data_IF_169585748687
#
_entry.id   IF_169585748687
#
_cell.length_a   1.000
_cell.length_b   1.000
_cell.length_c   1.000
_cell.angle_alpha   90.00
_cell.angle_beta   90.00
_cell.angle_gamma   90.00
#
_symmetry.space_group_name_H-M   'P 1'
#
loop_
_entity.id
_entity.type
_entity.pdbx_description
1 polymer ?
#
# COMPACT_ATOMS: atom_id res chain seq x y z
N UNK A 1 24.88 -5.50 7.64
CA UNK A 1 25.12 -3.89 7.54
C UNK A 1 25.17 -3.60 6.21
N UNK A 2 26.08 -4.61 5.40
CA UNK A 2 26.12 -4.05 3.84
C UNK A 2 24.99 -3.98 3.00
N UNK A 3 23.58 -4.58 3.49
CA UNK A 3 22.42 -4.96 2.44
C UNK A 3 21.80 -3.71 2.85
N UNK A 4 21.80 -3.38 4.24
CA UNK A 4 20.91 -2.01 4.82
C UNK A 4 20.98 -0.75 3.98
N UNK A 5 22.19 -0.63 3.86
CA UNK A 5 22.89 0.73 3.34
C UNK A 5 23.09 1.03 2.20
N UNK A 6 23.05 -0.79 1.27
CA UNK A 6 22.68 -0.55 -0.52
C UNK A 6 21.31 -0.10 -0.57
N UNK A 7 20.37 -0.97 0.10
CA UNK A 7 18.63 -0.96 -0.11
C UNK A 7 18.04 0.63 0.12
N UNK A 8 19.14 1.23 1.44
CA UNK A 8 18.72 2.78 1.59
C UNK A 8 19.56 3.59 0.71
N UNK A 9 20.67 3.22 0.23
CA UNK A 9 20.97 4.13 -1.09
C UNK A 9 19.98 3.92 -2.47
N UNK A 10 19.43 2.44 -2.41
CA UNK A 10 18.59 2.33 -4.13
C UNK A 10 17.73 3.09 -3.56
N UNK A 11 16.73 3.42 -2.06
CA UNK A 11 15.35 4.05 -2.45
C UNK A 11 15.77 5.21 -2.50
N UNK A 12 16.84 6.03 -1.93
CA UNK A 12 17.33 7.63 -1.79
C UNK A 12 17.37 7.85 -3.82
N UNK A 13 18.18 7.04 -4.38
CA UNK A 13 18.20 6.88 -5.56
C UNK A 13 16.97 7.05 -6.09
N UNK A 14 15.98 5.98 -6.03
CA UNK A 14 15.06 5.89 -6.63
C UNK A 14 14.21 7.47 -6.45
N UNK A 15 14.34 7.75 -5.04
CA UNK A 15 13.17 8.90 -4.82
C UNK A 15 13.57 10.22 -5.38
N UNK A 16 15.01 10.33 -5.84
CA UNK A 16 15.29 11.68 -5.89
C UNK A 16 15.88 11.87 -7.82
N UNK A 17 16.46 10.69 -8.02
CA UNK A 17 16.65 10.23 -9.84
C UNK A 17 15.63 9.72 -10.92
N UNK A 18 14.48 9.44 -9.92
CA UNK A 18 13.26 8.89 -11.07
C UNK A 18 12.21 9.95 -11.18
N UNK A 19 11.98 10.45 -12.69
CA UNK A 19 10.50 10.90 -12.67
C UNK A 19 9.57 10.34 -12.30
N UNK A 20 8.27 10.87 -11.72
CA UNK A 20 6.97 10.81 -10.99
C UNK A 20 6.20 9.18 -11.97
N UNK A 21 6.51 9.15 -13.30
CA UNK A 21 5.31 8.18 -13.62
C UNK A 21 6.65 6.46 -13.50
N UNK A 22 7.65 6.93 -13.62
CA UNK A 22 8.39 6.02 -13.34
C UNK A 22 8.15 5.27 -11.52
N UNK A 23 8.65 6.56 -11.23
CA UNK A 23 8.83 6.31 -9.30
C UNK A 23 7.50 5.40 -9.28
N UNK A 24 6.12 5.96 -10.22
CA UNK A 24 4.67 5.23 -9.65
C UNK A 24 4.95 3.96 -10.02
N UNK A 25 5.39 3.23 -11.26
CA UNK A 25 5.44 2.21 -11.48
C UNK A 25 6.25 1.38 -10.64
N UNK A 26 7.67 1.55 -10.29
CA UNK A 26 7.95 1.05 -9.55
C UNK A 26 7.54 1.01 -8.09
N UNK A 27 7.14 1.75 -7.62
CA UNK A 27 6.20 1.18 -5.98
C UNK A 27 4.75 1.15 -6.73
N UNK A 28 4.34 0.71 -7.48
CA UNK A 28 3.04 -0.05 -7.80
C UNK A 28 3.88 -1.62 -7.62
N UNK A 29 4.91 -2.11 -8.38
CA UNK A 29 5.15 -3.30 -8.40
C UNK A 29 5.82 -3.64 -6.95
N UNK A 30 6.63 -2.72 -6.38
CA UNK A 30 6.55 -3.48 -4.33
C UNK A 30 5.20 -3.18 -3.60
N UNK A 31 4.18 -3.02 -4.20
CA UNK A 31 2.87 -2.28 -3.51
C UNK A 31 2.32 -4.28 -4.56
N UNK A 32 2.57 -4.57 -5.61
CA UNK A 32 1.72 -5.58 -5.44
C UNK A 32 2.89 -7.12 -4.67
N UNK A 33 4.25 -6.68 -4.97
CA UNK A 33 4.79 -7.44 -3.71
C UNK A 33 3.80 -7.95 -2.57
N UNK A 34 4.03 -6.91 -1.88
CA UNK A 34 3.08 -6.79 -0.48
C UNK A 34 1.79 -7.42 -0.55
N UNK A 35 1.34 -7.18 -1.66
CA UNK A 35 -0.28 -7.80 -1.97
C UNK A 35 0.09 -8.87 -2.45
N UNK A 36 0.84 -9.31 -2.54
CA UNK A 36 1.32 -11.30 -3.15
C UNK A 36 1.67 -11.37 -1.33
N UNK A 37 2.00 -11.13 -0.65
CA UNK A 37 2.40 -11.94 0.72
C UNK A 37 1.13 -11.62 1.79
N UNK A 38 0.58 -10.31 1.38
CA UNK A 38 -1.06 -10.09 2.35
C UNK A 38 -2.03 -10.82 1.57
N UNK A 39 -1.82 -11.66 0.36
CA UNK A 39 -3.10 -12.78 -0.18
C UNK A 39 -2.93 -14.27 0.99
N UNK A 40 -1.17 -14.26 1.15
CA UNK A 40 -1.29 -15.60 2.33
C UNK A 40 -2.16 -15.24 3.77
N UNK A 41 -1.73 -14.28 4.16
CA UNK A 41 -2.24 -14.00 5.60
C UNK A 41 -3.92 -14.41 5.48
N UNK A 42 -4.65 -14.03 4.34
CA UNK A 42 -5.96 -13.83 4.06
C UNK A 42 -6.17 -15.49 3.43
N UNK A 43 -5.67 -16.42 3.86
CA UNK A 43 -5.78 -17.57 3.56
C UNK A 43 -6.40 -18.36 2.19
N UNK A 44 -5.13 -17.09 0.95
CA UNK A 44 -5.66 -17.38 -0.14
C UNK A 44 -4.45 -18.71 -0.54
N UNK A 45 -4.57 -20.11 -0.51
CA UNK A 45 -3.91 -20.72 -0.41
C UNK A 45 -3.46 -21.26 -2.07
N UNK A 46 -4.33 -21.20 -2.77
CA UNK A 46 -4.47 -21.28 -4.64
C UNK A 46 -3.58 -20.06 -5.03
N UNK A 47 -2.43 -20.59 -5.61
CA UNK A 47 -1.84 -19.54 -6.54
C UNK A 47 -2.36 -18.50 -7.47
N UNK A 48 -3.46 -19.78 -8.44
CA UNK A 48 -4.37 -18.70 -9.47
C UNK A 48 -5.28 -17.92 -8.48
N UNK A 49 -5.68 -17.82 -7.36
CA UNK A 49 -6.44 -16.76 -6.64
C UNK A 49 -5.54 -16.17 -6.11
N UNK A 50 -5.05 -15.87 -5.51
CA UNK A 50 -3.99 -15.25 -5.13
C UNK A 50 -3.48 -13.92 -6.75
N UNK A 51 -3.18 -15.27 -7.53
CA UNK A 51 -2.61 -13.93 -9.27
C UNK A 51 -3.88 -12.90 -9.45
N UNK A 52 -4.91 -14.13 -9.13
CA UNK A 52 -6.43 -12.90 -9.75
C UNK A 52 -6.42 -11.66 -8.54
N UNK A 53 -5.95 -11.87 -7.18
CA UNK A 53 -6.05 -11.25 -6.01
C UNK A 53 -4.98 -9.70 -6.37
N UNK A 54 -3.91 -10.01 -6.61
CA UNK A 54 -3.23 -9.33 -7.27
C UNK A 54 -2.91 -8.51 -8.79
N UNK A 55 -3.48 -9.03 -9.43
CA UNK A 55 -3.56 -8.99 -11.18
C UNK A 55 -5.54 -7.75 -10.91
N UNK A 56 -6.39 -7.81 -9.59
CA UNK A 56 -7.41 -7.16 -9.58
C UNK A 56 -6.82 -5.69 -8.75
N UNK A 57 -5.58 -6.13 -7.77
CA UNK A 57 -4.97 -4.81 -6.97
C UNK A 57 -3.83 -3.69 -8.32
N UNK A 58 -3.58 -4.66 -9.39
CA UNK A 58 -2.96 -3.87 -10.31
C UNK A 58 -4.09 -3.46 -11.24
N UNK A 59 -4.69 -3.46 -11.46
CA UNK A 59 -6.01 -3.05 -12.25
C UNK A 59 -6.56 -1.86 -11.28
N UNK A 60 -6.85 -1.96 -10.20
CA UNK A 60 -7.34 -0.69 -9.22
C UNK A 60 -6.24 0.40 -8.93
N UNK A 61 -4.94 -0.21 -8.97
CA UNK A 61 -3.59 0.93 -9.08
C UNK A 61 -3.64 1.70 -10.38
N UNK A 62 -4.26 1.23 -11.91
CA UNK A 62 -4.18 2.07 -13.21
C UNK A 62 -5.24 3.08 -12.72
N UNK A 63 -7.05 2.62 -12.59
CA UNK A 63 -7.72 3.10 -12.40
C UNK A 63 -7.44 4.51 -11.34
N UNK A 64 -6.73 3.58 -10.56
CA UNK A 64 -6.07 5.11 -8.94
C UNK A 64 -5.52 6.25 -9.92
N UNK A 65 -4.47 5.33 -10.68
CA UNK A 65 -3.58 6.82 -11.21
C UNK A 65 -3.89 7.30 -12.20
N UNK A 66 -4.76 7.00 -13.17
CA UNK A 66 -6.05 7.72 -14.16
C UNK A 66 -6.98 8.59 -13.26
N UNK A 67 -7.43 8.54 -12.08
CA UNK A 67 -8.21 9.00 -10.97
C UNK A 67 -7.51 10.26 -10.87
N UNK A 68 -6.05 10.27 -10.30
CA UNK A 68 -5.70 10.94 -9.66
C UNK A 68 -4.98 11.83 -10.23
N UNK A 69 -3.83 11.29 -10.97
CA UNK A 69 -3.15 11.90 -11.87
C UNK A 69 -3.16 12.71 -13.19
N UNK A 70 -4.53 12.12 -13.64
CA UNK A 70 -4.78 12.40 -15.19
C UNK A 70 -6.30 12.99 -14.85
N UNK A 71 -7.20 13.04 -14.11
CA UNK A 71 -8.58 13.68 -13.56
C UNK A 71 -8.18 14.69 -12.42
N UNK A 72 -7.04 14.54 -11.59
CA UNK A 72 -7.15 15.26 -10.27
C UNK A 72 -7.78 15.17 -9.30
N UNK A 73 -8.18 13.75 -9.26
CA UNK A 73 -9.60 13.71 -8.22
C UNK A 73 -8.75 12.85 -6.60
N UNK A 74 -8.96 13.96 -5.76
CA UNK A 74 -8.25 13.22 -4.93
C UNK A 74 -9.11 12.24 -3.81
N UNK A 75 -10.25 11.92 -4.00
CA UNK A 75 -11.08 10.69 -3.39
C UNK A 75 -10.46 9.57 -3.30
N UNK A 76 -10.09 9.01 -3.99
CA UNK A 76 -9.16 7.69 -3.90
C UNK A 76 -8.64 7.87 -2.49
N UNK A 77 -7.54 8.70 -1.94
CA UNK A 77 -6.87 8.80 -1.08
C UNK A 77 -7.74 9.27 0.10
N UNK A 78 -8.68 10.23 -0.20
CA UNK A 78 -9.40 10.42 1.22
C UNK A 78 -10.23 9.08 1.85
N UNK A 79 -10.52 8.72 0.28
CA UNK A 79 -11.02 7.21 0.98
C UNK A 79 -9.77 6.20 1.99
N UNK A 80 -8.68 6.01 1.83
CA UNK A 80 -7.71 5.67 2.30
C UNK A 80 -7.35 6.17 3.89
N UNK A 81 -7.39 7.37 4.19
CA UNK A 81 -7.76 8.50 5.18
C UNK A 81 -9.07 7.97 6.36
N UNK A 82 -10.18 7.88 5.43
CA UNK A 82 -11.03 7.45 6.55
C UNK A 82 -11.03 6.13 6.87
N UNK A 83 -10.42 4.89 5.69
CA UNK A 83 -10.06 3.47 5.66
C UNK A 83 -9.49 3.82 7.20
N UNK A 84 -8.72 4.09 7.09
CA UNK A 84 -7.72 4.24 8.82
C UNK A 84 -8.37 4.65 9.72
N UNK A 85 -8.90 5.69 9.57
CA UNK A 85 -9.82 6.46 11.01
C UNK A 85 -10.56 4.99 11.06
N UNK A 86 -11.57 4.40 10.42
CA UNK A 86 -12.11 3.24 10.48
C UNK A 86 -11.45 2.09 11.67
N UNK A 87 -9.96 1.47 10.80
CA UNK A 87 -9.23 0.50 11.57
C UNK A 87 -9.06 1.02 13.11
N UNK A 88 -8.76 2.18 13.26
CA UNK A 88 -8.24 2.66 14.54
C UNK A 88 -9.50 2.04 15.68
N UNK A 89 -10.39 2.83 14.84
CA UNK A 89 -11.81 2.57 15.62
C UNK A 89 -12.00 0.75 15.95
N UNK A 90 -11.96 0.33 15.06
CA UNK A 90 -12.07 -1.12 15.10
C UNK A 90 -10.68 -2.19 16.29
N UNK A 91 -9.72 -1.26 16.16
CA UNK A 91 -9.00 -1.15 16.79
C UNK A 91 -9.46 -1.52 18.56
N UNK A 92 -9.46 0.17 18.79
CA UNK A 92 -10.01 0.55 20.02
C UNK A 92 -11.09 -0.12 20.53
N UNK A 93 -12.09 -0.78 19.96
CA UNK A 93 -13.01 -1.67 20.19
C UNK A 93 -12.96 -3.56 19.98
N UNK A 94 -11.97 -3.60 19.32
CA UNK A 94 -11.61 -5.43 19.62
C UNK A 94 -11.50 -5.72 21.41
N UNK A 95 -12.65 -6.77 20.89
CA UNK A 95 -12.34 -7.73 22.23
C UNK A 95 -12.23 -9.45 21.40
N UNK A 96 -10.59 -9.98 22.20
CA UNK A 96 -10.39 -11.03 21.88
C UNK A 96 -11.47 -12.26 22.26
N UNK A 97 -12.06 -12.86 21.57
CA UNK A 97 -12.82 -13.98 21.14
C UNK A 97 -14.05 -14.03 20.69
N UNK A 98 -14.25 -13.06 19.65
CA UNK A 98 -15.61 -13.00 19.11
C UNK A 98 -15.19 -14.07 18.01
N UNK A 99 -16.02 -15.07 17.82
CA UNK A 99 -15.38 -15.82 16.89
C UNK A 99 -16.29 -15.67 15.17
N UNK A 100 -15.32 -14.66 14.68
CA UNK A 100 -15.79 -14.80 12.93
C UNK A 100 -15.75 -15.89 12.28
N UNK A 101 -17.06 -16.00 11.56
CA UNK A 101 -16.86 -16.70 10.28
C UNK A 101 -15.72 -16.97 9.51
N UNK A 102 -15.32 -17.95 9.45
CA UNK A 102 -13.77 -18.00 8.57
C UNK A 102 -13.88 -17.67 7.08
N UNK A 103 -14.71 -17.43 6.77
CA UNK A 103 -15.23 -17.12 5.10
C UNK A 103 -15.04 -15.51 5.30
N UNK A 104 -16.11 -15.21 5.82
CA UNK A 104 -16.12 -13.44 6.04
C UNK A 104 -15.04 -12.76 6.40
N UNK A 105 -14.00 -13.58 7.35
CA UNK A 105 -12.79 -12.87 7.93
C UNK A 105 -11.72 -12.71 6.53
N UNK A 106 -11.62 -13.96 5.72
CA UNK A 106 -10.74 -14.32 4.37
C UNK A 106 -11.17 -13.01 3.75
N UNK A 107 -12.26 -12.86 3.15
CA UNK A 107 -12.85 -11.41 2.25
C UNK A 107 -12.91 -10.20 2.66
N UNK A 108 -13.04 -9.90 4.15
CA UNK A 108 -12.84 -8.69 4.73
C UNK A 108 -11.03 -8.25 4.63
N UNK A 109 -10.13 -9.72 5.08
CA UNK A 109 -8.97 -9.35 4.96
C UNK A 109 -8.19 -8.96 3.97
N UNK A 110 -8.53 -9.65 2.60
CA UNK A 110 -8.96 -9.42 1.89
C UNK A 110 -8.64 -7.74 0.80
N UNK A 111 -9.90 -7.23 1.30
CA UNK A 111 -10.98 -5.67 0.91
C UNK A 111 -9.85 -5.10 2.11
N UNK A 112 -9.55 -5.18 3.30
CA UNK A 112 -8.93 -4.30 3.82
C UNK A 112 -7.29 -3.97 3.13
N UNK A 113 -6.56 -5.29 2.83
CA UNK A 113 -5.28 -5.30 2.09
C UNK A 113 -5.57 -3.97 0.75
N UNK A 114 -6.32 -4.25 -0.26
CA UNK A 114 -6.78 -2.95 -1.09
C UNK A 114 -7.14 -1.88 -0.46
N UNK A 115 -7.92 -1.65 0.36
CA UNK A 115 -7.86 -0.14 0.99
C UNK A 115 -6.89 0.12 1.66
N UNK A 116 -5.96 -0.49 1.92
CA UNK A 116 -4.45 -0.25 2.84
C UNK A 116 -3.57 0.01 1.90
N UNK A 117 -3.56 -0.58 0.85
CA UNK A 117 -2.45 -0.97 -0.13
C UNK A 117 -2.26 0.30 -0.97
N UNK A 118 -3.71 0.35 -2.07
CA UNK A 118 -3.84 1.02 -3.06
C UNK A 118 -3.57 2.60 -2.50
N UNK A 119 -4.03 3.19 -1.90
CA UNK A 119 -4.30 4.32 -1.02
C UNK A 119 -3.36 4.80 -0.89
N UNK A 120 -1.96 3.64 -0.01
CA UNK A 120 -1.23 4.39 0.69
C UNK A 120 0.25 4.69 -0.34
N UNK A 121 -0.26 3.64 -1.49
CA UNK A 121 0.45 4.12 -3.01
C UNK A 121 0.23 4.83 -3.39
N UNK A 122 -0.78 5.72 -3.55
CA UNK A 122 -1.19 6.61 -4.18
C UNK A 122 -0.91 7.75 -3.12
N UNK A 123 -1.15 8.07 -2.38
CA UNK A 123 -0.25 8.90 -1.43
C UNK A 123 1.26 9.37 -1.59
N UNK A 124 1.64 8.15 -1.39
CA UNK A 124 3.55 8.17 -1.42
C UNK A 124 3.84 8.80 -3.49
N UNK A 125 2.98 8.31 -3.92
CA UNK A 125 3.12 8.76 -5.17
C UNK A 125 2.88 10.39 -5.74
N UNK A 126 1.67 10.75 -4.68
CA UNK A 126 1.81 12.27 -4.81
C UNK A 126 2.61 13.07 -3.62
N UNK A 127 2.67 12.81 -2.76
CA UNK A 127 4.04 13.20 -2.13
C UNK A 127 5.10 13.18 -3.10
N UNK A 128 5.94 12.19 -3.36
CA UNK A 128 6.96 12.58 -4.75
C UNK A 128 6.68 13.72 -5.69
N UNK A 129 5.03 13.31 -5.85
CA UNK A 129 5.25 14.37 -7.58
C UNK A 129 4.93 16.30 -6.86
N UNK A 130 4.70 16.07 -5.21
CA UNK A 130 4.48 17.31 -4.88
C UNK A 130 6.08 18.25 -4.26
N UNK A 131 6.50 17.28 -3.75
CA UNK A 131 8.16 17.02 -3.29
C UNK A 131 8.71 15.75 -2.86
N UNK A 132 9.47 15.54 -3.60
CA UNK A 132 10.20 14.13 -3.43
C UNK A 132 11.20 13.71 -2.15
N UNK A 133 11.79 15.20 -1.53
CA UNK A 133 11.61 15.00 0.00
C UNK A 133 10.96 14.58 1.31
N UNK A 134 9.58 14.75 0.95
CA UNK A 134 8.74 14.20 1.87
C UNK A 134 8.49 12.90 2.08
N UNK A 135 8.96 12.31 0.36
CA UNK A 135 8.72 10.54 0.43
C UNK A 135 9.94 10.00 1.95
N UNK A 136 11.42 10.88 1.43
CA UNK A 136 12.22 10.12 2.14
C UNK A 136 12.38 10.23 3.56
N UNK A 137 11.67 11.87 3.94
CA UNK A 137 10.84 12.10 5.67
C UNK A 137 10.14 10.88 5.72
N UNK A 138 9.24 10.74 5.42
CA UNK A 138 8.17 9.39 5.79
C UNK A 138 9.55 8.34 5.83
N UNK A 139 10.02 7.73 5.21
CA UNK A 139 10.93 6.88 4.67
C UNK A 139 11.84 6.54 6.32
N UNK A 140 12.46 8.11 6.35
CA UNK A 140 13.29 8.09 7.88
C UNK A 140 12.79 7.92 8.96
N UNK A 141 11.31 8.51 8.74
CA UNK A 141 10.46 8.44 9.90
C UNK A 141 9.87 6.83 10.54
N UNK A 142 9.95 6.07 9.50
CA UNK A 142 9.53 4.90 10.18
C UNK A 142 10.24 4.05 10.18
N UNK A 143 12.11 4.80 9.61
CA UNK A 143 12.76 3.57 9.66
C UNK A 143 13.41 3.77 11.13
N UNK A 144 13.27 5.27 11.72
CA UNK A 144 13.42 5.47 12.93
C UNK A 144 12.85 4.85 14.02
N UNK A 145 11.23 4.80 13.39
CA UNK A 145 10.15 4.18 14.89
C UNK A 145 10.46 2.08 14.57
N UNK A 146 11.24 1.77 13.79
CA UNK A 146 11.67 0.34 13.80
C UNK A 146 12.75 0.29 15.04
N UNK A 147 13.39 1.11 14.89
CA UNK A 147 14.46 1.06 16.24
C UNK A 147 14.35 0.87 17.37
#
# INVERSE_FOLDING_TARGET
MMTGVILAAAVVAAVLLLPNSVFAVVMLAVTLLGAWEWSRLCGLDETRVRAAYVGGLAVLGGITWWLVFVQVHLWPVAIGVIWWACVLVMLALYEPGSGERRALRRYGLALAGALTLIPAWAALVWFHQVQPLLVLYLVLLTATADT
#
